data_IF_329102948772
#
_entry.id   IF_329102948772
#
_cell.length_a   1.000
_cell.length_b   1.000
_cell.length_c   1.000
_cell.angle_alpha   90.00
_cell.angle_beta   90.00
_cell.angle_gamma   90.00
#
_symmetry.space_group_name_H-M   'P 1'
#
loop_
_entity.id
_entity.type
_entity.pdbx_description
1 polymer ?
#
# COMPACT_ATOMS: atom_id res chain seq x y z
N UNK A 1 23.66 34.45 -0.22
CA UNK A 1 22.20 33.83 -0.88
C UNK A 1 21.91 32.77 -0.30
N UNK A 2 20.88 32.98 0.57
CA UNK A 2 20.37 32.45 1.72
C UNK A 2 19.78 31.08 1.53
N UNK A 3 19.43 30.09 2.70
CA UNK A 3 19.12 28.57 2.40
C UNK A 3 17.71 28.76 1.42
N UNK A 4 16.68 29.50 1.54
CA UNK A 4 15.67 29.94 0.99
C UNK A 4 15.71 30.28 -0.66
N UNK A 5 16.64 31.00 -0.97
CA UNK A 5 16.53 31.29 -1.97
C UNK A 5 17.58 30.15 -2.99
N UNK A 6 18.22 29.74 -2.46
CA UNK A 6 18.74 27.89 -3.14
C UNK A 6 17.79 26.81 -3.65
N UNK A 7 16.59 27.09 -2.71
CA UNK A 7 15.49 26.38 -2.07
C UNK A 7 14.48 26.75 -3.33
N UNK A 8 13.71 27.84 -3.76
CA UNK A 8 13.14 28.96 -4.34
C UNK A 8 13.68 28.58 -5.93
N UNK A 9 15.22 28.72 -6.13
CA UNK A 9 16.21 28.24 -7.61
C UNK A 9 16.09 26.97 -7.73
N UNK A 10 16.23 26.16 -7.01
CA UNK A 10 15.88 24.55 -7.55
C UNK A 10 14.08 23.85 -7.57
N UNK A 11 13.10 24.58 -6.99
CA UNK A 11 12.15 24.15 -7.53
C UNK A 11 11.83 24.54 -8.79
N UNK A 12 12.23 25.58 -8.78
CA UNK A 12 11.87 26.41 -10.36
C UNK A 12 12.60 25.37 -11.30
N UNK A 13 13.90 25.34 -11.39
CA UNK A 13 14.56 24.37 -12.11
C UNK A 13 14.17 22.70 -12.43
N UNK A 14 13.32 22.60 -10.92
CA UNK A 14 12.81 20.81 -11.44
C UNK A 14 11.41 21.22 -12.09
N UNK A 15 10.60 22.13 -11.48
CA UNK A 15 9.19 22.54 -12.56
C UNK A 15 10.04 22.15 -13.76
N UNK A 16 10.73 23.40 -14.35
CA UNK A 16 10.94 23.68 -15.91
C UNK A 16 11.41 22.25 -16.50
N UNK A 17 12.29 21.42 -15.70
CA UNK A 17 12.63 19.97 -16.48
C UNK A 17 11.54 19.49 -16.63
N UNK A 18 10.66 19.04 -15.72
CA UNK A 18 9.84 17.88 -15.51
C UNK A 18 8.91 18.56 -17.14
N UNK A 19 8.80 19.76 -16.64
CA UNK A 19 7.36 20.60 -18.45
C UNK A 19 8.18 19.91 -19.77
N UNK A 20 9.31 20.19 -19.45
CA UNK A 20 10.26 19.73 -21.04
C UNK A 20 9.61 18.50 -21.10
N UNK A 21 10.11 17.48 -20.40
CA UNK A 21 9.39 15.91 -20.23
C UNK A 21 7.93 15.84 -20.51
N UNK A 22 7.10 16.67 -20.09
CA UNK A 22 5.59 16.59 -20.45
C UNK A 22 4.60 16.31 -19.20
N UNK A 23 5.97 16.43 -18.10
CA UNK A 23 5.20 15.93 -16.53
C UNK A 23 4.54 16.71 -16.35
N UNK A 24 3.89 16.68 -15.20
CA UNK A 24 2.74 17.54 -14.70
C UNK A 24 3.45 17.66 -13.12
N UNK A 25 3.85 16.61 -12.60
CA UNK A 25 4.33 16.18 -11.09
C UNK A 25 5.58 15.39 -11.07
N UNK A 26 6.42 15.13 -9.76
CA UNK A 26 7.17 13.98 -9.79
C UNK A 26 6.54 12.57 -10.13
N UNK A 27 7.06 11.69 -10.82
CA UNK A 27 6.10 10.63 -11.50
C UNK A 27 6.51 9.56 -9.87
N UNK A 28 7.49 10.12 -9.37
CA UNK A 28 7.85 8.73 -8.55
C UNK A 28 7.72 8.86 -7.08
N UNK A 29 6.73 9.90 -7.00
CA UNK A 29 5.89 10.15 -5.64
C UNK A 29 5.66 8.47 -4.94
N UNK A 30 5.66 8.34 -3.66
CA UNK A 30 6.15 7.22 -3.14
C UNK A 30 3.90 6.90 -2.88
N UNK A 31 3.32 7.72 -2.88
CA UNK A 31 1.86 7.91 -2.78
C UNK A 31 1.53 7.00 -3.86
N UNK A 32 0.42 6.81 -3.50
CA UNK A 32 -0.69 6.27 -4.83
C UNK A 32 -1.44 7.31 -5.83
N UNK A 33 -1.21 7.76 -6.85
CA UNK A 33 -2.08 9.10 -7.39
C UNK A 33 -3.33 8.64 -7.67
N UNK A 34 -3.38 7.28 -8.25
CA UNK A 34 -4.36 7.02 -8.97
C UNK A 34 -4.68 5.19 -8.81
N UNK A 35 -5.85 4.29 -8.96
CA UNK A 35 -6.02 3.14 -8.74
C UNK A 35 -5.43 3.02 -10.38
N UNK A 36 -5.65 3.70 -11.53
CA UNK A 36 -5.20 3.05 -12.57
C UNK A 36 -3.17 3.60 -12.71
N UNK A 37 -2.82 3.96 -11.71
CA UNK A 37 -1.12 4.35 -11.37
C UNK A 37 -0.48 3.04 -10.75
N UNK A 38 -1.83 1.44 -10.44
CA UNK A 38 -1.33 0.59 -9.72
C UNK A 38 -0.59 -0.53 -10.85
N UNK A 39 0.72 -0.71 -11.31
CA UNK A 39 0.72 -1.44 -11.13
C UNK A 39 0.55 -3.07 -10.77
N UNK A 40 0.21 -4.06 -11.37
CA UNK A 40 -0.56 -5.04 -10.72
C UNK A 40 0.85 -6.03 -10.71
N UNK A 41 1.11 -6.36 -8.92
CA UNK A 41 2.65 -6.94 -8.39
C UNK A 41 1.90 -8.57 -9.37
N UNK A 42 0.80 -9.28 -9.11
CA UNK A 42 0.76 -10.67 -9.82
C UNK A 42 -0.82 -10.37 -9.86
N UNK A 43 -1.44 -10.96 -11.28
CA UNK A 43 -3.10 -10.66 -11.67
C UNK A 43 -3.27 -11.86 -11.24
N UNK A 44 -2.99 -13.28 -10.88
CA UNK A 44 -2.87 -14.37 -9.90
C UNK A 44 -3.53 -13.98 -8.68
N UNK A 45 -2.77 -13.25 -8.16
CA UNK A 45 -2.63 -13.03 -6.84
C UNK A 45 -4.24 -11.85 -6.04
N UNK A 46 -3.96 -11.20 -7.10
CA UNK A 46 -5.14 -10.04 -6.82
C UNK A 46 -6.49 -10.69 -7.12
N UNK A 47 -6.59 -11.53 -8.44
CA UNK A 47 -7.96 -12.52 -8.61
C UNK A 47 -7.88 -13.48 -7.18
N UNK A 48 -7.18 -14.03 -6.12
CA UNK A 48 -7.35 -14.47 -5.41
C UNK A 48 -7.70 -13.75 -4.04
N UNK A 49 -7.27 -12.22 -3.64
CA UNK A 49 -7.66 -11.24 -2.81
C UNK A 49 -9.46 -10.92 -2.70
N UNK A 50 -9.59 -10.61 -4.34
CA UNK A 50 -10.92 -10.51 -4.63
C UNK A 50 -12.08 -11.34 -4.36
N UNK A 51 -11.65 -12.99 -4.74
CA UNK A 51 -12.25 -13.81 -4.53
C UNK A 51 -12.46 -14.29 -2.78
N UNK A 52 -11.64 -13.85 -2.24
CA UNK A 52 -11.63 -13.66 -0.30
C UNK A 52 -12.73 -13.11 0.45
N UNK A 53 -13.26 -12.25 -0.48
CA UNK A 53 -14.18 -11.27 -0.46
C UNK A 53 -15.51 -11.60 -0.53
N UNK A 54 -15.54 -11.99 -1.97
CA UNK A 54 -16.72 -12.88 -2.56
C UNK A 54 -17.01 -14.28 -1.76
N UNK A 55 -16.40 -14.85 -1.15
CA UNK A 55 -16.67 -16.03 -0.32
C UNK A 55 -16.84 -15.98 1.40
N UNK A 56 -16.15 -14.56 1.72
CA UNK A 56 -16.40 -14.51 2.99
C UNK A 56 -15.52 -14.85 3.83
N UNK A 57 -13.88 -15.20 3.60
CA UNK A 57 -13.23 -15.64 4.07
C UNK A 57 -11.77 -14.91 4.45
N UNK A 58 -10.80 -15.93 5.44
CA UNK A 58 -9.93 -14.59 6.29
C UNK A 58 -8.69 -15.15 4.99
N UNK A 59 -7.93 -13.86 5.15
CA UNK A 59 -6.63 -14.04 4.33
C UNK A 59 -5.48 -13.56 5.19
N UNK A 60 -4.25 -13.54 4.78
CA UNK A 60 -3.04 -13.03 4.92
C UNK A 60 -2.50 -12.05 3.42
N UNK A 61 -1.62 -11.10 3.62
CA UNK A 61 -1.43 -10.25 2.58
C UNK A 61 0.10 -10.14 3.23
N UNK A 62 1.42 -10.95 3.07
CA UNK A 62 2.46 -10.66 3.69
C UNK A 62 3.73 -10.33 3.05
N UNK A 63 4.85 -9.84 3.24
CA UNK A 63 5.85 -9.36 2.40
C UNK A 63 6.81 -8.68 3.27
N UNK A 64 7.96 -7.97 2.46
CA UNK A 64 9.25 -7.49 3.03
C UNK A 64 8.64 -5.69 3.05
N UNK A 65 9.54 -5.52 3.74
CA UNK A 65 9.13 -3.63 3.76
C UNK A 65 9.33 -3.31 2.33
N UNK A 66 8.38 -2.17 2.23
CA UNK A 66 8.44 -1.85 0.83
C UNK A 66 8.00 -2.42 -0.37
N UNK A 67 7.25 -3.32 -0.04
CA UNK A 67 6.99 -4.22 -1.49
C UNK A 67 5.71 -4.00 -1.83
N UNK A 68 4.98 -3.29 -1.25
CA UNK A 68 3.51 -2.60 -1.87
C UNK A 68 2.47 -2.93 -0.67
N UNK A 69 2.83 -3.82 0.13
CA UNK A 69 1.68 -4.47 0.69
C UNK A 69 0.31 -3.65 1.00
N UNK A 70 0.41 -2.03 1.41
CA UNK A 70 -0.48 -1.46 2.12
C UNK A 70 -1.28 -0.78 0.52
N UNK A 71 -0.35 -0.80 -0.12
CA UNK A 71 -0.86 -0.19 -1.26
C UNK A 71 -1.87 -0.91 -2.62
N UNK A 72 -1.65 -2.24 -2.11
CA UNK A 72 -2.48 -3.67 -2.73
C UNK A 72 -3.71 -3.50 -2.05
N UNK A 73 -3.67 -2.98 -0.61
CA UNK A 73 -4.68 -3.17 0.27
C UNK A 73 -5.98 -1.24 -0.40
N UNK A 74 -5.12 -0.57 -0.67
CA UNK A 74 -5.35 1.01 -1.25
C UNK A 74 -6.31 0.38 -2.50
N UNK A 75 -5.77 0.08 -3.38
CA UNK A 75 -6.08 -0.62 -4.42
C UNK A 75 -7.08 -1.68 -4.39
N UNK A 76 -7.56 -2.15 -3.62
CA UNK A 76 -8.34 -3.13 -3.49
C UNK A 76 -9.88 -2.56 -2.69
N UNK A 77 -9.81 -1.68 -1.85
CA UNK A 77 -10.75 -0.76 -1.42
C UNK A 77 -11.37 0.21 -2.28
N UNK A 78 -10.28 0.83 -3.52
CA UNK A 78 -10.67 1.66 -4.24
C UNK A 78 -11.69 0.41 -5.39
N UNK A 79 -11.27 -0.31 -5.42
CA UNK A 79 -11.39 -1.27 -6.68
C UNK A 79 -13.18 -1.89 -6.27
N UNK A 80 -12.96 -1.92 -5.12
CA UNK A 80 -14.71 -2.45 -4.59
C UNK A 80 -15.65 -1.69 -4.69
N UNK A 81 -15.20 -0.38 -4.05
CA UNK A 81 -15.69 0.71 -4.30
C UNK A 81 -15.97 1.44 -5.80
N UNK A 82 -15.33 1.20 -6.70
CA UNK A 82 -15.98 1.40 -7.66
C UNK A 82 -16.55 0.25 -8.66
N UNK A 83 -16.15 -1.24 -8.17
CA UNK A 83 -17.62 -2.46 -8.41
C UNK A 83 -19.12 -2.13 -7.75
N UNK A 84 -18.86 -2.09 -6.71
CA UNK A 84 -20.11 -1.37 -6.26
C UNK A 84 -21.25 -0.49 -6.84
N UNK A 85 -20.80 0.89 -7.21
CA UNK A 85 -21.23 1.79 -8.05
C UNK A 85 -21.57 0.92 -9.27
N UNK A 86 -21.00 0.27 -9.72
CA UNK A 86 -21.65 -0.62 -10.87
C UNK A 86 -22.82 -1.68 -10.74
N UNK A 87 -22.51 -1.78 -9.80
CA UNK A 87 -23.59 -3.59 -8.72
C UNK A 87 -24.50 -2.99 -8.30
N UNK A 88 -25.76 -3.54 -9.29
CA UNK A 88 -26.98 -2.78 -8.65
C UNK A 88 -27.85 -3.86 -7.71
N UNK A 89 -27.24 -5.06 -7.86
CA UNK A 89 -27.67 -6.34 -6.33
C UNK A 89 -26.70 -6.09 -5.10
N UNK A 90 -27.25 -5.53 -4.35
CA UNK A 90 -27.02 -5.03 -2.96
C UNK A 90 -26.05 -6.66 -2.54
N UNK A 91 -26.74 -7.99 -2.70
CA UNK A 91 -26.21 -9.23 -1.89
C UNK A 91 -24.64 -9.24 -2.81
N UNK A 92 -24.20 -8.63 -4.14
CA UNK A 92 -23.06 -8.77 -4.20
C UNK A 92 -22.40 -7.68 -4.06
N UNK A 93 -22.80 -6.68 -4.00
CA UNK A 93 -21.98 -5.38 -3.23
C UNK A 93 -20.78 -5.84 -2.13
N UNK A 94 -19.69 -5.28 -2.29
CA UNK A 94 -18.46 -5.76 -0.87
C UNK A 94 -18.15 -4.46 -0.32
N UNK A 95 -18.66 -4.04 0.70
CA UNK A 95 -18.48 -2.77 1.91
C UNK A 95 -16.89 -2.93 2.43
N UNK A 96 -15.85 -2.43 1.72
CA UNK A 96 -14.59 -2.21 1.99
C UNK A 96 -14.30 -1.15 3.58
N UNK A 97 -13.71 -1.66 4.48
CA UNK A 97 -13.83 -0.94 5.34
C UNK A 97 -11.95 -1.44 5.83
N UNK A 98 -11.15 -0.17 5.68
CA UNK A 98 -9.74 -0.15 5.68
C UNK A 98 -8.98 0.17 6.99
N UNK A 99 -8.50 -0.44 7.47
CA UNK A 99 -7.36 -0.27 9.06
C UNK A 99 -6.31 0.35 9.08
N UNK A 100 -5.45 0.92 9.89
CA UNK A 100 -4.23 1.10 10.17
C UNK A 100 -4.24 0.12 11.43
N UNK A 101 -3.90 -1.12 11.77
CA UNK A 101 -4.34 -1.64 12.56
C UNK A 101 -3.40 -1.89 13.87
N UNK A 102 -1.65 -1.64 12.87
CA UNK A 102 -0.94 -0.62 13.91
C UNK A 102 -1.19 0.17 15.52
N UNK A 103 -2.56 1.08 14.87
CA UNK A 103 -2.76 2.30 15.75
C UNK A 103 -3.86 1.73 17.26
N UNK A 104 -4.09 0.50 16.57
CA UNK A 104 -5.18 -0.14 17.80
C UNK A 104 -4.76 -0.67 18.93
N UNK A 105 -4.41 -0.68 19.88
CA UNK A 105 -3.85 -1.63 20.97
C UNK A 105 -5.19 -2.51 21.59
N UNK A 106 -6.08 -2.24 21.46
CA UNK A 106 -7.49 -2.94 22.03
C UNK A 106 -8.28 -3.83 21.00
N UNK A 107 -8.83 -4.78 21.27
CA UNK A 107 -10.02 -5.07 20.39
C UNK A 107 -11.36 -4.42 20.58
N UNK A 108 -11.63 -3.82 21.04
CA UNK A 108 -12.50 -2.38 21.43
C UNK A 108 -12.04 -1.46 20.90
N UNK A 109 -10.95 -0.89 20.66
CA UNK A 109 -10.63 -0.06 19.25
C UNK A 109 -10.85 -0.09 18.18
N UNK A 110 -10.23 -1.64 17.87
CA UNK A 110 -10.56 -2.01 16.33
C UNK A 110 -11.79 -2.38 16.40
N UNK A 111 -12.74 -2.61 16.82
CA UNK A 111 -14.01 -3.06 17.08
C UNK A 111 -14.98 -1.48 16.60
N UNK A 112 -14.32 -0.23 17.60
CA UNK A 112 -14.52 1.07 16.90
C UNK A 112 -14.20 1.44 15.89
N UNK A 113 -13.16 1.35 15.17
CA UNK A 113 -12.73 1.42 13.90
C UNK A 113 -13.69 1.07 12.71
N UNK A 114 -13.92 -0.32 13.28
CA UNK A 114 -14.94 -1.21 12.04
C UNK A 114 -16.18 -0.51 11.77
N UNK A 115 -16.62 0.10 13.04
CA UNK A 115 -17.91 0.76 13.71
C UNK A 115 -17.84 2.26 12.70
N UNK A 116 -16.74 2.91 13.03
CA UNK A 116 -16.68 4.19 12.22
C UNK A 116 -16.14 4.05 10.57
N UNK A 117 -15.41 2.89 9.97
CA UNK A 117 -15.60 2.92 8.75
C UNK A 117 -16.81 2.40 8.18
N UNK A 118 -17.72 2.20 9.02
CA UNK A 118 -19.33 1.48 8.27
C UNK A 118 -19.81 2.96 8.48
N UNK A 119 -19.45 4.17 8.78
CA UNK A 119 -20.04 5.74 8.93
C UNK A 119 -21.15 5.68 10.18
N UNK A 120 -20.69 4.95 11.24
CA UNK A 120 -22.08 4.84 11.69
C UNK A 120 -21.23 5.13 13.32
N UNK A 121 -21.97 5.34 14.39
CA UNK A 121 -22.16 5.87 15.65
C UNK A 121 -21.16 4.43 16.50
N UNK A 122 -20.10 4.71 16.76
CA UNK A 122 -19.39 4.25 17.59
C UNK A 122 -19.05 4.49 19.54
N UNK A 123 -20.05 5.17 19.63
CA UNK A 123 -20.22 5.79 21.07
C UNK A 123 -20.39 4.99 21.82
N UNK A 124 -21.66 3.64 21.45
CA UNK A 124 -22.13 2.87 22.36
C UNK A 124 -21.27 1.88 22.96
N UNK A 125 -21.68 1.27 23.80
CA UNK A 125 -20.75 0.27 24.44
C UNK A 125 -20.53 -1.36 23.70
N UNK A 126 -19.43 -1.63 23.52
CA UNK A 126 -18.59 -2.49 22.84
C UNK A 126 -19.45 -3.80 22.70
N UNK A 127 -20.62 -4.24 23.85
CA UNK A 127 -21.41 -5.29 23.27
C UNK A 127 -22.67 -5.29 22.39
N UNK A 128 -22.91 -3.64 22.33
CA UNK A 128 -23.71 -3.78 21.05
C UNK A 128 -23.12 -2.93 20.36
N UNK A 129 -22.35 -2.40 19.82
CA UNK A 129 -21.64 -2.84 18.67
C UNK A 129 -20.96 -3.97 18.43
N UNK A 130 -20.76 -4.94 18.83
CA UNK A 130 -20.25 -6.40 18.72
C UNK A 130 -21.42 -6.97 18.02
N UNK A 131 -22.87 -7.07 18.78
CA UNK A 131 -24.25 -7.74 18.16
C UNK A 131 -24.14 -6.90 17.03
N UNK A 132 -24.01 -5.80 17.18
CA UNK A 132 -24.54 -5.02 15.47
C UNK A 132 -23.89 -5.79 14.78
N UNK A 133 -22.94 -6.42 14.55
CA UNK A 133 -21.76 -6.82 13.38
C UNK A 133 -22.13 -8.16 13.74
N UNK A 134 -22.50 -8.73 14.36
CA UNK A 134 -23.00 -10.11 14.64
C UNK A 134 -24.17 -10.21 13.95
N UNK A 135 -25.72 -8.80 13.82
CA UNK A 135 -26.37 -9.21 13.20
C UNK A 135 -26.29 -8.54 11.60
N UNK A 136 -25.33 -8.27 10.79
CA UNK A 136 -24.97 -7.34 10.10
C UNK A 136 -25.91 -8.69 8.84
N UNK A 137 -25.17 -10.07 8.34
CA UNK A 137 -25.80 -10.92 7.55
C UNK A 137 -27.69 -11.07 7.70
N UNK A 138 -28.08 -10.61 9.16
CA UNK A 138 -29.62 -10.97 8.86
C UNK A 138 -30.34 -9.61 8.32
N UNK A 139 -29.99 -8.40 8.27
CA UNK A 139 -29.97 -6.73 8.58
C UNK A 139 -29.55 -6.39 6.97
N UNK A 140 -28.74 -6.94 6.52
CA UNK A 140 -28.16 -6.57 5.46
C UNK A 140 -27.28 -7.42 4.60
N UNK A 141 -27.55 -6.73 2.89
CA UNK A 141 -27.60 -8.17 1.68
C UNK A 141 -26.40 -7.62 1.58
N UNK A 142 -25.63 -6.76 1.89
CA UNK A 142 -23.99 -6.64 1.24
C UNK A 142 -23.22 -7.35 2.36
N UNK A 143 -21.89 -7.66 1.46
CA UNK A 143 -20.60 -8.28 2.78
C UNK A 143 -19.71 -7.31 2.85
N UNK A 144 -19.13 -7.59 4.04
CA UNK A 144 -18.03 -6.34 4.81
C UNK A 144 -16.52 -7.18 4.44
N UNK A 145 -16.03 -6.60 3.80
CA UNK A 145 -14.24 -6.46 3.82
C UNK A 145 -13.54 -5.79 4.62
N UNK A 146 -13.15 -6.42 5.42
CA UNK A 146 -12.69 -5.50 6.36
C UNK A 146 -10.83 -6.21 6.22
N UNK A 147 -10.08 -4.82 5.60
CA UNK A 147 -8.97 -4.97 5.53
C UNK A 147 -8.21 -4.20 6.99
N UNK A 148 -7.09 -5.39 7.13
CA UNK A 148 -6.40 -4.07 8.61
C UNK A 148 -4.94 -4.48 8.00
N UNK A 149 -4.22 -3.28 8.03
CA UNK A 149 -2.65 -3.03 7.28
C UNK A 149 -2.12 -2.94 8.59
N UNK A 150 -0.96 -4.26 8.51
CA UNK A 150 -0.48 -4.21 10.08
C UNK A 150 -1.25 -4.31 11.43
N UNK A 151 -0.71 -5.04 12.24
CA UNK A 151 -1.71 -5.51 13.45
C UNK A 151 -0.41 -5.03 15.22
N UNK A 152 -1.22 -4.34 15.71
CA UNK A 152 -0.25 -4.51 17.09
C UNK A 152 1.41 -5.99 17.01
N UNK A 153 2.48 -5.32 17.55
CA UNK A 153 3.52 -6.37 17.52
C UNK A 153 4.03 -7.39 18.19
N UNK A 154 3.38 -6.96 19.65
CA UNK A 154 3.20 -8.03 20.83
C UNK A 154 2.73 -7.60 21.79
N UNK A 155 2.57 -8.31 22.92
CA UNK A 155 2.14 -8.24 24.53
C UNK A 155 0.72 -9.18 24.63
N UNK A 156 -0.42 -8.59 25.45
CA UNK A 156 -1.41 -9.07 25.83
C UNK A 156 -2.45 -8.43 24.91
N UNK A 157 -2.26 -7.84 24.55
CA UNK A 157 -2.94 -6.59 23.44
C UNK A 157 -2.69 -7.63 21.62
N UNK A 158 -2.02 -8.01 21.73
CA UNK A 158 -2.05 -8.86 20.91
C UNK A 158 -2.53 -10.15 20.38
N UNK A 159 -3.03 -11.12 21.23
CA UNK A 159 -3.36 -11.80 21.81
C UNK A 159 -5.29 -11.19 21.80
N UNK A 160 -5.47 -10.32 22.89
CA UNK A 160 -7.12 -10.13 22.41
C UNK A 160 -7.41 -9.46 21.52
N UNK A 161 -6.38 -9.09 20.58
CA UNK A 161 -6.86 -8.63 19.11
C UNK A 161 -7.04 -9.70 18.20
N UNK A 162 -6.29 -10.34 18.31
CA UNK A 162 -6.12 -11.73 17.44
C UNK A 162 -7.25 -12.86 18.01
N UNK A 163 -7.94 -12.68 19.04
CA UNK A 163 -8.95 -13.62 19.37
C UNK A 163 -10.63 -12.95 19.06
N UNK A 164 -10.16 -11.42 19.26
CA UNK A 164 -11.08 -10.54 18.41
C UNK A 164 -11.47 -10.88 17.27
N UNK A 165 -10.47 -11.52 16.19
CA UNK A 165 -10.67 -11.52 14.82
C UNK A 165 -10.80 -12.71 14.67
N UNK A 166 -10.37 -13.48 15.33
CA UNK A 166 -10.91 -14.89 15.08
C UNK A 166 -12.58 -15.19 15.48
N UNK A 167 -13.42 -15.03 16.25
CA UNK A 167 -14.20 -14.42 16.44
C UNK A 167 -15.51 -13.90 15.49
N UNK A 168 -14.97 -12.50 14.83
CA UNK A 168 -15.56 -11.85 13.76
C UNK A 168 -14.98 -12.32 12.09
N UNK A 169 -14.60 -13.78 12.19
CA UNK A 169 -13.72 -14.44 11.41
C UNK A 169 -15.40 -15.75 11.02
N UNK A 170 -16.32 -15.81 12.19
CA UNK A 170 -16.80 -16.71 12.29
C UNK A 170 -18.61 -16.60 11.48
N UNK A 171 -18.23 -14.90 11.88
CA UNK A 171 -19.66 -14.16 11.02
C UNK A 171 -19.46 -14.70 9.65
N UNK A 172 -21.23 -14.83 9.47
CA UNK A 172 -21.30 -14.74 7.95
C UNK A 172 -21.34 -13.29 7.23
N UNK A 173 -20.82 -13.47 6.27
CA UNK A 173 -20.90 -12.24 5.05
C UNK A 173 -19.24 -11.33 5.31
N UNK A 174 -18.83 -11.77 6.28
CA UNK A 174 -17.31 -10.91 6.68
C UNK A 174 -16.38 -11.33 6.73
N UNK A 175 -15.67 -10.64 5.65
CA UNK A 175 -14.21 -10.94 5.22
C UNK A 175 -13.17 -10.03 5.81
N UNK A 176 -12.26 -10.96 6.65
CA UNK A 176 -11.02 -10.75 6.67
C UNK A 176 -9.73 -10.44 6.23
N UNK A 177 -8.87 -9.30 5.97
CA UNK A 177 -7.93 -9.48 5.42
C UNK A 177 -6.35 -8.70 5.68
N UNK A 178 -5.72 -9.28 6.60
CA UNK A 178 -4.52 -8.90 7.27
C UNK A 178 -3.22 -9.12 6.58
N UNK A 179 -3.21 -7.59 6.13
CA UNK A 179 -1.25 -7.48 6.20
C UNK A 179 -0.42 -7.25 6.73
N UNK A 180 0.71 -7.61 6.52
CA UNK A 180 1.67 -7.42 7.85
C UNK A 180 3.32 -7.72 6.65
N UNK A 181 4.43 -7.69 8.04
CA UNK A 181 5.76 -8.19 7.83
C UNK A 181 5.56 -9.64 7.38
N UNK A 182 6.03 -10.46 7.19
CA UNK A 182 5.86 -11.87 7.13
C UNK A 182 6.03 -12.65 8.48
N UNK A 183 7.60 -12.33 8.85
CA UNK A 183 8.06 -12.12 10.34
C UNK A 183 7.37 -12.48 11.18
N UNK A 184 6.77 -11.23 11.33
CA UNK A 184 5.17 -10.70 12.16
C UNK A 184 4.10 -11.13 12.54
N UNK A 185 3.95 -11.33 11.16
CA UNK A 185 2.42 -11.88 11.35
C UNK A 185 3.02 -13.50 11.53
N UNK A 186 3.92 -14.28 10.93
CA UNK A 186 4.07 -15.71 11.95
C UNK A 186 4.42 -15.89 13.44
N UNK A 187 4.73 -14.85 13.74
CA UNK A 187 4.88 -14.13 15.36
C UNK A 187 3.38 -14.20 16.23
N UNK A 188 2.73 -13.86 15.35
CA UNK A 188 1.58 -12.65 15.64
C UNK A 188 0.13 -14.15 15.57
N UNK A 189 0.09 -15.21 14.59
CA UNK A 189 -0.39 -16.09 14.28
C UNK A 189 0.08 -17.43 14.69
N UNK A 190 1.10 -17.67 15.27
CA UNK A 190 1.60 -18.42 16.57
C UNK A 190 0.90 -18.23 17.80
N UNK A 191 0.46 -16.96 18.53
CA UNK A 191 0.18 -16.63 19.19
C UNK A 191 -1.38 -17.36 19.60
N UNK A 192 -2.35 -17.36 18.01
CA UNK A 192 -3.75 -17.45 17.85
C UNK A 192 -3.90 -18.20 17.08
N UNK A 193 -3.63 -20.04 17.65
CA UNK A 193 -3.86 -20.75 16.61
C UNK A 193 -5.43 -21.00 16.15
N UNK A 194 -6.11 -21.39 16.77
CA UNK A 194 -7.37 -20.43 16.43
C UNK A 194 -7.85 -20.06 15.14
N UNK A 195 -7.09 -18.00 15.29
CA UNK A 195 -7.25 -17.50 14.02
C UNK A 195 -6.54 -17.99 12.46
N UNK A 196 -5.58 -19.25 12.93
CA UNK A 196 -4.76 -19.14 12.03
C UNK A 196 -5.12 -20.49 10.83
N UNK A 197 -5.89 -21.72 11.55
CA UNK A 197 -6.53 -22.16 10.93
C UNK A 197 -7.88 -21.94 10.17
N UNK A 198 -8.28 -20.37 10.43
CA UNK A 198 -9.16 -19.77 9.82
C UNK A 198 -9.06 -18.97 8.63
N UNK A 199 -7.15 -19.25 8.21
CA UNK A 199 -6.96 -18.28 7.32
C UNK A 199 -6.89 -19.28 5.63
N UNK A 200 -7.38 -19.29 5.17
CA UNK A 200 -7.45 -19.69 3.67
C UNK A 200 -6.82 -19.64 2.55
N UNK A 201 -6.45 -18.26 2.42
CA UNK A 201 -5.82 -17.52 1.25
C UNK A 201 -4.37 -16.70 1.79
N UNK A 202 -3.12 -17.49 1.69
CA UNK A 202 -2.06 -17.03 2.25
C UNK A 202 -1.30 -16.47 1.06
N UNK A 203 -1.01 -14.91 1.44
CA UNK A 203 -0.28 -14.61 -0.45
C UNK A 203 0.69 -14.01 0.26
N UNK A 204 1.90 -14.23 -0.37
CA UNK A 204 3.71 -13.11 -0.12
C UNK A 204 4.29 -12.49 -1.11
N UNK A 205 4.03 -11.34 -0.98
CA UNK A 205 4.29 -10.58 -1.69
C UNK A 205 6.10 -10.38 -2.04
N UNK A 206 6.51 -10.67 -3.29
CA UNK A 206 8.29 -10.59 -2.95
C UNK A 206 8.40 -9.19 -3.46
N UNK A 207 9.67 -8.72 -3.71
CA UNK A 207 10.42 -8.03 -4.56
C UNK A 207 9.96 -8.10 -5.96
N UNK A 208 9.76 -7.19 -6.98
CA UNK A 208 9.04 -6.92 -8.77
C UNK A 208 10.67 -7.98 -9.20
N UNK A 209 9.86 -8.24 -10.45
CA UNK A 209 11.24 -8.76 -11.17
C UNK A 209 11.48 -7.38 -12.14
N UNK A 210 12.51 -8.01 -13.30
CA UNK A 210 12.49 -6.27 -14.00
C UNK A 210 11.76 -5.74 -14.45
N UNK A 211 10.95 -7.08 -15.07
CA UNK A 211 9.46 -6.76 -16.16
C UNK A 211 8.90 -6.24 -15.25
N UNK A 212 8.50 -6.24 -14.09
CA UNK A 212 7.45 -5.65 -13.45
C UNK A 212 7.95 -4.37 -13.13
N UNK A 213 8.90 -4.32 -12.71
CA UNK A 213 9.30 -3.21 -11.65
C UNK A 213 9.55 -2.25 -12.97
N UNK A 214 9.67 -2.46 -14.35
CA UNK A 214 9.89 -1.85 -15.63
C UNK A 214 8.05 -1.17 -16.10
N UNK A 215 7.60 -1.93 -15.99
CA UNK A 215 5.96 -1.36 -16.10
C UNK A 215 5.58 -0.70 -14.99
N UNK A 216 5.78 -0.65 -13.56
CA UNK A 216 5.43 0.51 -12.39
C UNK A 216 6.09 1.75 -12.99
N UNK A 217 7.48 1.74 -13.41
CA UNK A 217 8.08 2.88 -13.20
C UNK A 217 7.74 3.33 -15.01
N UNK A 218 7.51 3.00 -15.92
CA UNK A 218 6.88 3.40 -17.41
C UNK A 218 5.43 3.85 -16.85
N UNK A 219 4.75 3.18 -16.32
CA UNK A 219 2.88 3.65 -16.23
C UNK A 219 3.17 4.91 -15.05
N UNK A 220 4.05 5.16 -14.16
CA UNK A 220 3.81 6.54 -13.18
C UNK A 220 4.61 7.32 -13.80
N UNK A 221 5.47 7.30 -15.16
CA UNK A 221 5.90 8.45 -15.88
C UNK A 221 4.23 8.75 -17.11
N UNK A 222 4.39 7.83 -17.61
CA UNK A 222 2.76 7.68 -18.53
C UNK A 222 1.75 8.53 -17.57
N UNK A 223 1.38 8.37 -16.11
CA UNK A 223 0.20 8.79 -15.53
C UNK A 223 0.52 10.62 -15.40
N UNK A 224 1.73 10.58 -15.41
CA UNK A 224 2.72 11.90 -14.81
C UNK A 224 2.16 12.92 -16.18
N UNK A 225 2.20 12.42 -17.25
CA UNK A 225 1.93 13.17 -18.60
C UNK A 225 3.25 12.91 -19.45
N UNK A 226 4.01 11.95 -19.15
CA UNK A 226 5.12 12.21 -19.93
C UNK A 226 4.92 10.77 -21.53
N UNK A 227 5.34 11.39 -22.38
CA UNK A 227 5.43 10.79 -23.55
C UNK A 227 6.20 10.28 -24.52
N UNK A 228 7.62 10.66 -23.90
CA UNK A 228 8.95 10.06 -24.08
C UNK A 228 9.36 9.49 -22.78
N UNK A 229 8.88 8.75 -22.37
CA UNK A 229 9.35 7.92 -21.37
C UNK A 229 10.47 7.08 -21.19
N UNK A 230 10.98 6.69 -22.25
CA UNK A 230 11.86 6.00 -22.94
C UNK A 230 13.53 6.94 -22.77
N UNK A 231 13.06 7.90 -23.60
CA UNK A 231 14.33 8.63 -23.21
C UNK A 231 14.54 9.39 -22.15
N UNK A 232 13.58 9.99 -21.67
CA UNK A 232 13.43 10.30 -20.18
C UNK A 232 14.09 9.68 -18.88
N UNK A 233 13.72 7.90 -19.05
CA UNK A 233 14.61 6.83 -18.16
C UNK A 233 15.36 5.63 -19.62
N UNK A 234 16.35 5.92 -19.14
CA UNK A 234 17.44 5.26 -19.88
C UNK A 234 17.04 3.67 -19.67
N UNK A 235 17.59 2.84 -20.41
CA UNK A 235 17.84 0.92 -19.99
C UNK A 235 19.07 1.55 -18.83
N UNK A 236 19.71 1.92 -18.96
CA UNK A 236 21.09 2.14 -18.55
C UNK A 236 20.71 2.42 -16.75
N UNK A 237 20.05 3.53 -16.98
CA UNK A 237 19.13 3.98 -16.14
C UNK A 237 18.66 3.01 -14.75
N UNK A 238 17.28 2.50 -15.76
CA UNK A 238 16.49 1.30 -15.53
C UNK A 238 17.39 0.15 -14.51
N UNK A 239 18.15 0.04 -15.65
CA UNK A 239 19.08 -1.24 -15.14
C UNK A 239 19.73 -0.73 -13.49
N UNK A 240 20.30 0.48 -13.43
CA UNK A 240 21.01 0.79 -12.48
C UNK A 240 19.53 0.98 -10.86
N UNK A 241 18.41 1.78 -11.05
CA UNK A 241 17.61 1.58 -10.44
C UNK A 241 17.40 0.31 -10.13
N UNK A 242 17.04 -0.87 -10.70
CA UNK A 242 16.87 -2.20 -10.59
C UNK A 242 17.88 -2.82 -9.78
N UNK A 243 19.44 -2.24 -10.08
CA UNK A 243 20.20 -2.73 -9.22
C UNK A 243 20.40 -2.71 -7.38
N UNK A 244 20.16 -1.01 -7.25
CA UNK A 244 19.58 -0.65 -5.95
C UNK A 244 18.62 -0.99 -5.27
N UNK A 245 17.69 -1.12 -5.77
CA UNK A 245 16.53 -1.34 -5.29
C UNK A 245 15.98 -2.41 -5.19
N UNK A 246 16.83 -3.57 -5.75
CA UNK A 246 16.65 -5.25 -5.46
C UNK A 246 15.10 -5.47 -6.33
N UNK A 247 14.55 -4.68 -6.98
CA UNK A 247 13.20 -5.12 -7.55
C UNK A 247 11.98 -4.82 -6.12
N UNK A 248 12.90 -3.57 -5.17
CA UNK A 248 11.69 -3.18 -3.93
C UNK A 248 11.17 -1.70 -4.25
N UNK A 249 9.69 -1.87 -4.55
CA UNK A 249 9.11 -1.07 -5.18
C UNK A 249 9.27 0.70 -4.29
N UNK A 250 9.59 0.60 -3.36
CA UNK A 250 9.94 1.44 -2.71
C UNK A 250 10.94 2.02 -2.60
N UNK A 251 11.78 1.06 -2.61
CA UNK A 251 13.29 1.73 -2.88
C UNK A 251 13.55 2.09 -4.84
N UNK A 252 12.75 1.54 -5.15
CA UNK A 252 13.30 1.95 -6.66
C UNK A 252 12.55 3.55 -6.74
N UNK A 253 11.28 3.69 -6.03
CA UNK A 253 10.64 4.79 -6.57
C UNK A 253 11.59 6.07 -5.38
N UNK A 254 11.77 5.06 -4.57
CA UNK A 254 12.79 7.03 -3.71
C UNK A 254 13.90 7.08 -4.87
N UNK A 255 14.42 5.83 -5.66
CA UNK A 255 15.99 5.95 -5.92
C UNK A 255 15.83 6.73 -7.29
N UNK A 256 14.37 7.03 -8.06
CA UNK A 256 14.11 7.12 -9.44
C UNK A 256 13.49 9.10 -8.95
N UNK A 257 13.02 9.21 -7.66
CA UNK A 257 12.78 10.40 -7.30
C UNK A 257 13.96 11.24 -6.96
N UNK A 258 15.14 10.87 -6.55
CA UNK A 258 16.45 10.89 -5.91
C UNK A 258 16.91 11.69 -7.46
N UNK A 259 16.74 10.57 -8.33
CA UNK A 259 17.76 11.04 -9.87
C UNK A 259 16.91 11.62 -10.90
N UNK A 260 15.73 11.94 -10.87
CA UNK A 260 15.15 12.90 -11.78
C UNK A 260 15.13 14.51 -11.05
N UNK A 261 15.07 14.55 -9.80
CA UNK A 261 15.65 15.73 -8.76
C UNK A 261 17.17 16.26 -9.93
N UNK A 262 17.89 14.92 -9.49
CA UNK A 262 19.19 15.61 -9.85
C UNK A 262 19.46 15.66 -11.29
N UNK A 263 18.54 15.11 -12.43
CA UNK A 263 18.41 15.12 -13.67
C UNK A 263 18.25 16.56 -13.80
N UNK A 264 16.95 17.07 -13.24
CA UNK A 264 16.79 18.44 -13.30
C UNK A 264 18.20 19.78 -13.35
N UNK A 265 18.37 18.93 -11.85
CA UNK A 265 20.11 20.19 -11.72
C UNK A 265 21.39 20.02 -13.26
N UNK A 266 21.20 19.06 -14.05
CA UNK A 266 22.00 19.10 -14.64
C UNK A 266 21.49 18.48 -16.32
N UNK A 267 20.19 18.99 -16.70
CA UNK A 267 19.51 19.18 -17.45
C UNK A 267 19.99 17.84 -18.53
N UNK A 268 19.49 16.85 -18.03
CA UNK A 268 20.13 15.12 -18.58
C UNK A 268 19.44 14.51 -18.01
N UNK A 269 18.86 13.57 -19.35
CA UNK A 269 18.38 12.16 -18.80
C UNK A 269 18.44 11.48 -17.49
N UNK A 270 17.77 10.46 -17.70
CA UNK A 270 18.04 9.51 -15.38
C UNK A 270 18.64 8.28 -16.79
N UNK A 271 19.93 8.77 -16.98
CA UNK A 271 20.87 7.64 -16.96
C UNK A 271 21.95 7.05 -15.90
N UNK A 272 22.42 5.95 -16.04
CA UNK A 272 23.11 5.00 -15.32
C UNK A 272 24.35 6.38 -14.32
N UNK A 273 24.79 6.91 -14.55
CA UNK A 273 25.38 8.12 -13.95
C UNK A 273 24.40 8.86 -12.94
N UNK A 274 23.40 9.39 -13.51
CA UNK A 274 22.56 10.40 -12.73
C UNK A 274 21.85 9.42 -11.66
N UNK A 275 21.85 8.04 -11.50
CA UNK A 275 21.14 7.35 -10.53
C UNK A 275 22.01 7.42 -9.46
N UNK A 276 23.47 6.80 -10.11
CA UNK A 276 24.70 6.47 -8.89
C UNK A 276 24.84 7.90 -8.36
N UNK A 277 24.83 9.00 -8.54
CA UNK A 277 25.14 10.46 -8.07
C UNK A 277 23.96 11.03 -7.23
N UNK A 278 23.16 10.80 -7.83
CA UNK A 278 21.57 10.98 -7.08
C UNK A 278 21.92 10.54 -5.43
N UNK A 279 21.76 9.04 -5.65
CA UNK A 279 21.44 8.36 -4.62
C UNK A 279 22.89 8.18 -3.77
N UNK A 280 23.87 8.26 -4.31
CA UNK A 280 25.16 8.70 -3.36
C UNK A 280 24.98 9.71 -2.82
N UNK A 281 24.50 10.99 -3.35
CA UNK A 281 24.74 12.61 -2.53
C UNK A 281 23.21 12.40 -1.40
N UNK A 282 21.97 11.04 -1.77
CA UNK A 282 21.09 11.64 -0.55
C UNK A 282 21.83 10.78 0.55
N UNK A 283 22.59 9.07 -0.12
CA UNK A 283 22.97 8.70 1.62
C UNK A 283 23.96 10.08 2.26
N UNK A 284 25.04 10.37 2.19
CA UNK A 284 26.07 11.25 2.48
C UNK A 284 24.61 12.43 3.62
N UNK A 285 23.83 13.33 2.63
CA UNK A 285 22.75 13.96 3.35
C UNK A 285 22.22 13.12 4.56
N UNK A 286 21.53 12.07 4.73
CA UNK A 286 21.51 11.33 5.53
C UNK A 286 22.43 11.27 6.93
N UNK A 287 23.27 10.96 6.97
CA UNK A 287 24.54 10.49 7.16
C UNK A 287 24.90 11.97 8.36
N UNK A 288 25.03 13.50 7.60
CA UNK A 288 25.30 14.41 7.85
C UNK A 288 23.84 15.07 8.78
N UNK A 289 22.75 14.84 8.47
CA UNK A 289 21.55 15.32 9.17
C UNK A 289 21.45 14.33 10.44
N UNK A 290 22.34 13.37 10.70
CA UNK A 290 21.98 12.65 11.96
C UNK A 290 23.75 12.86 13.00
N UNK A 291 24.09 14.11 12.15
CA UNK A 291 25.02 14.07 13.59
C UNK A 291 25.50 15.81 13.61
N UNK A 292 24.28 16.31 13.34
CA UNK A 292 23.50 17.75 13.77
C UNK A 292 22.27 17.27 14.47
#
# INVERSE_FOLDING_TARGET
MTTFEKKIGRDRLFESYIWSWGLQEDPFKLELPSTEAFAPFQPRDLRKLKRLFTEGKVGVLTGGLGTGKTTVCEFLVASLKEENLNEPDPSKQIIPIFIHGAAYKSADELLRAIILGLEMDASKNRESLFEFLRRWPQEHQERLAIIIDDLPESGADALEVGEFLRVLADIPNISILINGEFKKMQRFLAKVPALADRIQTKIRLKPMNKKNLKELLELRLKNAGCICYNDLLTPNGFKSLYKLSKGVPRLALKAASNAIHYAAETDSPIDARVVKRANKRSILKRIFSFLT
#
